data_IF_595332105704
#
_entry.id   IF_595332105704
#
_cell.length_a   1.000
_cell.length_b   1.000
_cell.length_c   1.000
_cell.angle_alpha   90.00
_cell.angle_beta   90.00
_cell.angle_gamma   90.00
#
_symmetry.space_group_name_H-M   'P 1'
#
loop_
_entity.id
_entity.type
_entity.pdbx_description
1 polymer ?
#
# COMPACT_ATOMS: atom_id res chain seq x y z
N UNK A 1 -28.67 -26.98 5.09
CA UNK A 1 -28.03 -25.50 4.16
C UNK A 1 -28.33 -23.88 5.21
N UNK A 2 -27.80 -24.37 6.15
CA UNK A 2 -27.46 -23.06 7.08
C UNK A 2 -25.88 -22.76 7.30
N UNK A 3 -25.53 -21.90 8.08
CA UNK A 3 -24.06 -21.50 8.24
C UNK A 3 -23.02 -21.10 7.27
N UNK A 4 -22.96 -20.12 6.83
CA UNK A 4 -21.42 -19.23 6.88
C UNK A 4 -21.54 -17.76 6.99
N UNK A 5 -22.74 -17.03 7.19
CA UNK A 5 -22.42 -15.45 7.40
C UNK A 5 -21.52 -15.65 9.07
N UNK A 6 -20.27 -15.34 8.48
CA UNK A 6 -19.58 -15.21 9.91
C UNK A 6 -19.62 -13.40 9.80
N UNK A 7 -20.71 -12.34 10.49
CA UNK A 7 -21.00 -11.13 10.76
C UNK A 7 -19.40 -10.76 10.86
N UNK A 8 -18.72 -10.25 9.87
CA UNK A 8 -17.99 -9.33 10.10
C UNK A 8 -18.12 -8.08 11.46
N UNK A 9 -17.24 -8.67 12.56
CA UNK A 9 -17.62 -8.32 13.64
C UNK A 9 -17.02 -6.79 13.67
N UNK A 10 -17.09 -5.57 12.74
CA UNK A 10 -16.66 -4.12 13.28
C UNK A 10 -16.39 -3.65 14.32
N UNK A 11 -15.20 -3.89 15.02
CA UNK A 11 -14.84 -3.34 16.22
C UNK A 11 -14.86 -2.02 15.92
N UNK A 12 -14.95 -1.24 16.99
CA UNK A 12 -15.31 0.36 16.75
C UNK A 12 -13.83 0.60 17.67
N UNK A 13 -12.61 1.88 17.18
CA UNK A 13 -11.88 2.16 17.69
C UNK A 13 -11.58 3.65 18.15
N UNK A 14 -11.33 3.78 19.39
CA UNK A 14 -10.91 5.35 19.24
C UNK A 14 -9.80 5.65 19.55
N UNK A 15 -9.19 7.07 19.06
CA UNK A 15 -7.89 7.17 18.82
C UNK A 15 -7.91 8.86 18.78
N UNK A 16 -6.81 9.84 18.98
CA UNK A 16 -6.45 10.64 18.47
C UNK A 16 -5.50 11.27 17.31
N UNK A 17 -5.51 11.89 16.72
CA UNK A 17 -4.77 12.72 16.13
C UNK A 17 -4.45 13.63 16.06
N UNK A 18 -2.98 14.21 16.34
CA UNK A 18 -2.54 15.92 16.71
C UNK A 18 -3.71 16.88 17.25
N UNK A 19 -3.99 15.65 18.54
CA UNK A 19 -5.24 16.14 19.25
C UNK A 19 -6.44 16.25 19.22
N UNK A 20 -7.05 15.95 18.18
CA UNK A 20 -8.46 15.60 17.80
C UNK A 20 -8.80 14.59 17.91
N UNK A 21 -10.12 14.09 18.94
CA UNK A 21 -10.69 12.15 18.52
C UNK A 21 -10.97 11.99 17.22
N UNK A 22 -11.13 10.95 17.33
CA UNK A 22 -11.99 10.37 16.07
C UNK A 22 -12.13 8.82 16.58
N UNK A 23 -13.00 8.07 15.72
CA UNK A 23 -13.33 6.92 15.97
C UNK A 23 -13.59 6.29 14.47
N UNK A 24 -13.03 4.82 14.43
CA UNK A 24 -13.25 4.17 13.38
C UNK A 24 -13.30 2.85 13.52
N UNK A 25 -14.64 2.38 12.23
CA UNK A 25 -14.92 1.31 12.59
C UNK A 25 -14.30 0.47 11.70
N UNK A 26 -14.01 -0.50 11.86
CA UNK A 26 -13.36 -1.36 11.12
C UNK A 26 -13.17 -2.97 11.36
N UNK A 27 -13.11 -3.73 10.58
CA UNK A 27 -13.22 -5.18 10.71
C UNK A 27 -11.43 -6.23 10.68
N UNK A 28 -10.56 -4.93 10.64
CA UNK A 28 -9.13 -5.27 10.86
C UNK A 28 -8.76 -5.19 12.35
N UNK A 29 -7.55 -5.76 12.96
CA UNK A 29 -7.28 -6.29 14.20
C UNK A 29 -7.12 -5.16 15.02
N UNK A 30 -7.10 -5.22 16.10
CA UNK A 30 -6.67 -3.53 16.85
C UNK A 30 -4.86 -3.34 16.65
N UNK A 31 -4.01 -4.12 16.37
CA UNK A 31 -2.29 -4.46 16.15
C UNK A 31 -2.57 -3.34 14.88
N UNK A 32 -3.28 -3.44 13.72
CA UNK A 32 -3.03 -2.77 12.04
C UNK A 32 -3.65 -1.73 12.48
N UNK A 33 -4.80 -1.26 13.03
CA UNK A 33 -5.18 -0.20 13.60
C UNK A 33 -4.20 0.81 14.51
N UNK A 34 -3.46 0.27 15.37
CA UNK A 34 -2.31 1.02 15.84
C UNK A 34 -1.34 1.52 14.93
N UNK A 35 -1.05 0.55 14.05
CA UNK A 35 -0.22 0.85 13.57
C UNK A 35 -0.52 1.98 12.17
N UNK A 36 -2.11 1.93 11.84
CA UNK A 36 -2.72 2.65 10.79
C UNK A 36 -2.26 3.86 11.98
N UNK A 37 -2.90 4.51 12.85
CA UNK A 37 -2.78 5.44 13.58
C UNK A 37 -2.07 5.96 13.88
N UNK A 38 -0.94 5.20 14.02
CA UNK A 38 0.32 6.00 14.24
C UNK A 38 1.15 6.78 12.99
N UNK A 39 1.20 5.68 11.94
CA UNK A 39 1.35 6.18 11.07
C UNK A 39 1.04 7.44 10.48
N UNK A 40 -0.36 7.92 10.30
CA UNK A 40 -0.76 8.65 10.04
C UNK A 40 -0.65 10.30 11.18
N UNK A 41 -0.83 9.66 12.38
CA UNK A 41 -0.55 10.60 12.91
C UNK A 41 1.29 11.51 13.46
N UNK A 42 2.18 10.34 12.88
CA UNK A 42 3.40 10.83 12.58
C UNK A 42 3.33 11.67 11.30
N UNK A 43 2.90 11.20 10.12
CA UNK A 43 2.65 12.09 8.89
C UNK A 43 2.28 13.54 9.19
N UNK A 44 1.60 13.67 9.95
CA UNK A 44 0.27 14.89 10.08
C UNK A 44 1.36 15.72 11.18
N UNK A 45 1.70 15.55 12.52
CA UNK A 45 3.02 15.84 13.06
C UNK A 45 4.37 16.60 11.98
N UNK A 46 4.59 15.79 11.19
CA UNK A 46 5.82 16.33 10.12
C UNK A 46 5.40 17.72 9.42
N UNK A 47 4.05 16.96 8.63
CA UNK A 47 3.50 18.39 7.81
C UNK A 47 2.96 19.46 8.92
N UNK A 48 3.26 19.55 10.21
CA UNK A 48 2.57 20.61 10.83
C UNK A 48 3.97 21.27 11.29
N UNK A 49 4.46 20.42 11.46
CA UNK A 49 6.51 21.21 11.87
C UNK A 49 7.05 21.89 10.49
N UNK A 50 6.58 21.01 9.10
CA UNK A 50 7.03 21.63 8.03
C UNK A 50 5.93 22.97 7.62
N UNK A 51 4.93 23.69 8.02
CA UNK A 51 4.04 24.62 7.50
C UNK A 51 4.18 25.74 8.80
N UNK A 52 5.13 26.26 9.00
CA UNK A 52 5.06 26.97 10.33
C UNK A 52 3.95 27.88 10.81
N UNK A 53 3.41 27.55 11.87
CA UNK A 53 1.71 28.18 11.43
C UNK A 53 0.73 28.22 11.05
N UNK A 54 1.01 26.76 9.66
CA UNK A 54 -0.37 26.89 8.95
C UNK A 54 -1.70 26.20 10.22
N UNK A 55 -3.14 26.04 9.47
CA UNK A 55 -3.81 25.19 10.18
C UNK A 55 -3.97 23.47 10.05
N UNK A 56 -4.26 23.22 11.53
CA UNK A 56 -4.27 21.72 11.25
C UNK A 56 -4.57 21.28 10.25
N UNK A 57 -5.63 21.98 9.36
CA UNK A 57 -6.61 21.47 8.09
C UNK A 57 -5.39 21.17 7.15
N UNK A 58 -4.52 22.12 7.13
CA UNK A 58 -3.79 22.46 5.70
C UNK A 58 -2.47 21.48 6.26
N UNK A 59 -1.85 21.23 7.24
CA UNK A 59 -1.10 20.29 7.56
C UNK A 59 -1.69 18.79 7.77
N UNK A 60 -3.26 18.73 7.91
CA UNK A 60 -3.58 17.43 7.97
C UNK A 60 -3.60 17.14 5.89
N UNK A 61 -3.95 17.87 5.11
CA UNK A 61 -3.96 18.16 3.39
C UNK A 61 -2.51 17.50 3.39
N UNK A 62 -2.02 18.23 3.64
CA UNK A 62 -0.61 18.25 3.27
C UNK A 62 0.34 17.11 3.58
N UNK A 63 -0.11 16.24 4.34
CA UNK A 63 0.08 14.53 4.98
C UNK A 63 -0.95 13.40 4.44
N UNK A 64 -2.27 13.99 4.01
CA UNK A 64 -2.88 13.17 3.21
C UNK A 64 -2.49 12.91 1.90
N UNK A 65 -1.28 14.40 1.09
CA UNK A 65 -0.30 14.06 -0.38
C UNK A 65 0.80 13.56 0.12
N UNK A 66 1.19 13.57 1.07
CA UNK A 66 2.45 12.70 0.96
C UNK A 66 2.23 11.44 1.34
N UNK A 67 1.18 11.08 1.66
CA UNK A 67 0.86 9.89 2.02
C UNK A 67 0.52 8.74 0.70
N UNK A 68 -0.37 9.74 0.12
CA UNK A 68 -0.49 9.24 -1.40
C UNK A 68 0.76 8.90 -2.17
N UNK A 69 1.37 10.06 -2.45
CA UNK A 69 2.58 10.19 -3.37
C UNK A 69 3.59 9.13 -2.83
N UNK A 70 3.86 8.70 -1.43
CA UNK A 70 4.09 7.26 -1.48
C UNK A 70 3.35 6.02 -1.79
N UNK A 71 2.17 5.99 -1.36
CA UNK A 71 1.91 4.83 -2.30
C UNK A 71 1.50 4.78 -3.87
N UNK A 72 1.69 5.76 -4.78
CA UNK A 72 1.66 5.79 -5.55
C UNK A 72 3.44 5.29 -6.40
N UNK A 73 3.98 5.93 -6.17
CA UNK A 73 5.83 5.88 -6.10
C UNK A 73 5.50 4.26 -5.73
N UNK A 74 5.59 3.40 -4.89
CA UNK A 74 5.35 2.47 -4.18
C UNK A 74 4.80 1.41 -5.07
N UNK A 75 3.66 1.48 -5.84
CA UNK A 75 2.79 1.00 -7.06
C UNK A 75 3.49 0.95 -8.47
N UNK A 76 4.28 2.13 -8.46
CA UNK A 76 5.41 2.05 -10.09
C UNK A 76 6.12 1.10 -9.59
N UNK A 77 6.91 1.78 -8.50
CA UNK A 77 8.03 0.68 -8.56
C UNK A 77 8.08 -0.58 -8.74
N UNK A 78 7.06 -1.03 -7.88
CA UNK A 78 6.66 -2.69 -8.14
C UNK A 78 6.27 -2.91 -9.47
N UNK A 79 5.21 -2.04 -10.27
CA UNK A 79 5.04 -2.41 -11.37
C UNK A 79 6.06 -2.43 -12.47
N UNK A 80 7.05 -1.53 -12.18
CA UNK A 80 8.35 -2.03 -12.72
C UNK A 80 8.72 -2.66 -12.67
N UNK A 81 8.78 -3.67 -11.35
CA UNK A 81 9.77 -4.76 -11.57
C UNK A 81 9.01 -5.99 -11.93
N UNK A 82 7.56 -6.05 -11.43
CA UNK A 82 7.37 -6.82 -12.19
C UNK A 82 7.04 -7.18 -14.21
N UNK A 83 7.56 -6.08 -14.58
CA UNK A 83 7.09 -5.88 -16.08
C UNK A 83 9.08 -6.49 -16.39
N UNK A 84 9.99 -5.74 -15.68
CA UNK A 84 11.25 -6.22 -15.70
C UNK A 84 11.46 -7.80 -15.83
N UNK A 85 10.35 -8.28 -14.55
CA UNK A 85 10.60 -10.03 -14.47
C UNK A 85 9.90 -10.97 -15.74
N UNK A 86 8.74 -9.98 -15.40
CA UNK A 86 7.88 -10.75 -17.26
C UNK A 86 8.78 -10.67 -18.77
N UNK A 87 9.33 -9.38 -18.86
CA UNK A 87 10.29 -9.56 -20.03
C UNK A 87 11.47 -10.64 -19.90
N UNK A 88 12.09 -10.98 -18.80
CA UNK A 88 12.96 -11.72 -18.78
C UNK A 88 12.64 -12.83 -18.49
N UNK A 89 11.30 -13.38 -17.86
CA UNK A 89 11.23 -14.72 -17.92
C UNK A 89 10.24 -15.24 -19.15
N UNK A 90 9.91 -13.84 -20.17
CA UNK A 90 9.19 -14.28 -21.50
C UNK A 90 10.69 -14.34 -22.84
N UNK A 91 12.29 -13.56 -22.41
CA UNK A 91 13.15 -14.10 -23.19
C UNK A 91 13.71 -15.08 -23.13
N UNK A 92 13.80 -15.80 -21.34
CA UNK A 92 14.01 -17.25 -21.37
C UNK A 92 13.41 -18.02 -21.86
N UNK A 93 12.31 -17.86 -21.57
CA UNK A 93 10.94 -18.99 -22.35
C UNK A 93 11.44 -18.95 -24.27
N UNK A 94 11.60 -17.87 -24.85
CA UNK A 94 12.16 -17.71 -26.38
C UNK A 94 13.12 -18.35 -26.78
N UNK A 95 14.63 -18.38 -25.54
CA UNK A 95 15.58 -18.99 -25.74
C UNK A 95 15.55 -20.16 -25.28
N UNK A 96 14.76 -20.91 -24.56
CA UNK A 96 14.77 -22.11 -24.46
C UNK A 96 13.93 -23.01 -25.97
N UNK A 97 12.56 -22.10 -26.37
CA UNK A 97 12.30 -22.48 -27.46
C UNK A 97 13.04 -22.74 -28.83
N UNK A 98 13.43 -21.46 -28.86
CA UNK A 98 14.98 -21.42 -29.89
C UNK A 98 16.07 -23.02 -30.02
N UNK A 99 16.48 -23.24 -28.72
CA UNK A 99 17.37 -23.92 -28.22
C UNK A 99 16.82 -25.44 -28.59
N UNK A 100 15.65 -25.90 -28.59
CA UNK A 100 14.69 -26.87 -29.01
C UNK A 100 15.11 -27.05 -30.46
N UNK A 101 14.00 -26.20 -31.44
CA UNK A 101 14.25 -25.93 -32.65
C UNK A 101 15.86 -26.01 -33.35
N UNK A 102 16.84 -25.39 -33.00
CA UNK A 102 18.03 -25.68 -33.85
C UNK A 102 18.57 -27.57 -33.38
N UNK A 103 17.94 -27.84 -32.74
CA UNK A 103 18.73 -29.21 -32.59
C UNK A 103 17.66 -30.09 -33.09
N UNK A 104 16.90 -30.28 -33.82
CA UNK A 104 15.99 -30.94 -34.59
C UNK A 104 16.39 -30.82 -36.20
N UNK A 105 17.17 -29.72 -36.36
CA UNK A 105 17.44 -29.33 -37.83
C UNK A 105 19.31 -30.23 -38.38
N UNK A 106 19.43 -31.11 -37.51
CA UNK A 106 20.91 -31.97 -38.50
C UNK A 106 19.99 -33.57 -38.72
N UNK A 107 19.46 -33.58 -39.65
CA UNK A 107 19.54 -34.60 -40.30
C UNK A 107 19.08 -34.60 -41.90
#
# INVERSE_FOLDING_TARGET
MAETQKANLKKLFNFKIAGVSYKIKTSHDEQTVNELVDFVNTKVTEAMGATKNSSFQNAAVLAALNIAEEMILLKRRAQAELNKLEAKAKKLSQDLENAKTNKVNWN
#
